data_IF_154109046042
#
_entry.id   IF_154109046042
#
_cell.length_a   1.000
_cell.length_b   1.000
_cell.length_c   1.000
_cell.angle_alpha   90.00
_cell.angle_beta   90.00
_cell.angle_gamma   90.00
#
_symmetry.space_group_name_H-M   'P 1'
#
loop_
_entity.id
_entity.type
_entity.pdbx_description
1 polymer ?
#
# COMPACT_ATOMS: atom_id res chain seq x y z
N UNK A 1 -8.30 -27.43 -7.07
CA UNK A 1 -7.23 -27.14 -6.26
C UNK A 1 -7.28 -27.35 -4.90
N UNK A 2 -6.34 -27.54 -4.08
CA UNK A 2 -6.07 -27.65 -2.89
C UNK A 2 -6.53 -26.32 -1.62
N UNK A 3 -7.11 -26.24 -0.69
CA UNK A 3 -7.17 -24.99 0.16
C UNK A 3 -5.70 -24.89 0.33
N UNK A 4 -4.89 -23.90 -0.15
CA UNK A 4 -3.76 -22.92 0.18
C UNK A 4 -3.95 -21.65 0.78
N UNK A 5 -3.17 -20.94 1.41
CA UNK A 5 -3.35 -19.68 1.96
C UNK A 5 -2.13 -18.36 0.48
N UNK A 6 -2.73 -17.80 0.45
CA UNK A 6 -2.14 -16.63 -0.56
C UNK A 6 -2.31 -15.20 -0.22
N UNK A 7 -1.26 -14.60 -0.46
CA UNK A 7 -0.75 -13.25 -0.37
C UNK A 7 -0.28 -13.21 -1.63
N UNK A 8 -0.29 -11.25 -1.52
CA UNK A 8 0.01 -10.27 -2.49
C UNK A 8 0.96 -9.52 -1.76
N UNK A 9 1.90 -8.87 -2.34
CA UNK A 9 2.57 -7.13 -1.41
C UNK A 9 3.16 -6.52 -2.93
N UNK A 10 2.10 -5.37 -3.17
CA UNK A 10 2.04 -4.57 -4.01
C UNK A 10 3.04 -2.91 -3.79
N UNK A 11 3.92 -2.99 -4.67
CA UNK A 11 5.14 -1.69 -4.28
C UNK A 11 4.02 -0.61 -5.55
N UNK A 12 3.58 0.78 -5.33
CA UNK A 12 3.25 1.59 -5.74
C UNK A 12 4.58 2.86 -6.09
N UNK A 13 4.63 2.88 -7.39
CA UNK A 13 4.89 3.84 -7.92
C UNK A 13 4.35 5.12 -7.81
N UNK A 14 5.37 6.41 -6.78
CA UNK A 14 4.53 8.11 -6.70
C UNK A 14 5.68 9.27 -7.38
N UNK A 15 4.43 9.49 -7.89
CA UNK A 15 5.04 11.37 -8.68
C UNK A 15 4.54 12.60 -8.54
N UNK A 16 4.95 13.42 -7.84
CA UNK A 16 4.14 14.86 -8.07
C UNK A 16 4.42 15.27 -8.94
N UNK A 17 3.68 15.58 -10.25
CA UNK A 17 3.60 16.79 -11.04
C UNK A 17 2.96 18.02 -11.19
N UNK A 18 3.32 19.05 -11.56
CA UNK A 18 2.33 19.96 -11.86
C UNK A 18 2.47 20.94 -12.72
N UNK A 19 1.99 21.63 -13.63
CA UNK A 19 2.12 21.99 -15.27
C UNK A 19 3.13 20.99 -16.03
N UNK A 20 3.30 19.54 -16.06
CA UNK A 20 3.87 18.93 -16.89
C UNK A 20 5.66 19.36 -15.94
N UNK A 21 6.02 19.43 -14.74
CA UNK A 21 7.37 19.44 -14.09
C UNK A 21 7.12 19.11 -13.41
N UNK A 22 7.85 18.17 -12.29
CA UNK A 22 7.98 17.03 -11.15
C UNK A 22 8.35 18.19 -9.85
N UNK A 23 7.32 18.38 -9.34
CA UNK A 23 7.34 18.94 -8.20
C UNK A 23 7.88 19.06 -6.74
N UNK A 24 8.23 17.82 -6.49
CA UNK A 24 8.43 16.52 -5.19
C UNK A 24 9.23 15.16 -5.57
N UNK A 25 10.36 15.42 -5.06
CA UNK A 25 10.96 13.52 -5.04
C UNK A 25 9.90 12.75 -4.04
N UNK A 26 10.26 11.59 -4.60
CA UNK A 26 9.43 10.59 -4.34
C UNK A 26 9.15 10.20 -2.97
N UNK A 27 10.11 10.63 -2.10
CA UNK A 27 10.50 10.97 -0.49
C UNK A 27 9.30 11.97 -0.23
N UNK A 28 9.10 13.08 -0.52
CA UNK A 28 8.29 13.94 -0.46
C UNK A 28 6.65 13.52 0.06
N UNK A 29 6.74 13.20 -1.64
CA UNK A 29 4.98 12.34 -1.53
C UNK A 29 4.75 11.67 -0.99
N UNK A 30 5.58 10.59 -1.08
CA UNK A 30 5.49 9.19 -0.21
C UNK A 30 5.15 9.49 1.39
N UNK A 31 6.02 10.72 2.22
CA UNK A 31 5.88 11.06 3.31
C UNK A 31 4.10 12.31 3.00
N UNK A 32 4.26 12.32 2.26
CA UNK A 32 2.94 13.42 2.32
C UNK A 32 1.77 12.54 2.33
N UNK A 33 1.78 11.62 1.43
CA UNK A 33 0.82 10.58 1.93
C UNK A 33 0.19 9.91 2.77
N UNK A 34 1.54 9.66 3.70
CA UNK A 34 1.53 9.05 5.07
C UNK A 34 1.45 9.79 6.23
N UNK A 35 1.38 11.39 5.79
CA UNK A 35 1.34 11.85 7.03
C UNK A 35 0.10 11.45 7.83
N UNK A 36 -1.05 11.17 7.34
CA UNK A 36 -2.62 10.43 7.62
C UNK A 36 -2.17 9.57 8.84
N UNK A 37 -1.48 8.63 8.16
CA UNK A 37 -1.42 7.09 8.39
C UNK A 37 -0.93 7.57 9.71
N UNK A 38 0.54 7.80 9.31
CA UNK A 38 1.70 8.11 10.67
C UNK A 38 1.06 9.00 12.12
N UNK A 39 -0.15 9.90 11.82
CA UNK A 39 -0.89 10.77 12.30
C UNK A 39 -1.77 9.69 13.90
N UNK A 40 -2.17 9.18 12.66
CA UNK A 40 -3.19 8.11 13.85
C UNK A 40 -2.87 6.78 14.02
N UNK A 41 -1.85 6.00 13.50
CA UNK A 41 -1.13 4.97 13.68
C UNK A 41 -0.30 4.93 14.47
N UNK A 42 0.67 6.07 14.66
CA UNK A 42 2.28 6.46 15.16
C UNK A 42 3.32 5.63 14.25
N UNK A 43 3.01 5.13 13.08
CA UNK A 43 3.94 4.37 12.30
C UNK A 43 3.38 4.38 10.85
N UNK A 44 4.75 4.53 10.51
CA UNK A 44 4.35 4.30 8.51
C UNK A 44 4.06 2.86 8.40
N UNK A 45 4.03 2.30 9.35
CA UNK A 45 3.51 0.57 9.05
C UNK A 45 2.62 0.10 9.46
N UNK A 46 1.21 -0.16 8.94
CA UNK A 46 -0.25 -0.36 9.94
C UNK A 46 -0.53 -1.46 9.32
N UNK A 47 -1.61 -1.75 10.32
CA UNK A 47 -2.60 -3.29 10.45
C UNK A 47 -3.77 -2.31 9.46
N UNK A 48 -4.54 -2.84 8.57
CA UNK A 48 -5.86 -1.91 8.20
C UNK A 48 -6.67 -2.80 9.12
N UNK A 49 -8.50 -2.31 9.19
CA UNK A 49 -9.17 -3.25 9.69
C UNK A 49 -9.67 -4.53 9.05
N UNK A 50 -8.85 -4.49 7.13
CA UNK A 50 -9.43 -5.36 6.47
C UNK A 50 -8.42 -6.69 6.70
N UNK A 51 -7.41 -6.36 7.65
CA UNK A 51 -6.33 -7.50 7.22
C UNK A 51 -4.97 -7.45 6.96
N UNK A 52 -5.28 -6.17 5.77
CA UNK A 52 -4.00 -5.80 5.10
C UNK A 52 -2.86 -5.37 6.07
N UNK A 53 -1.59 -5.13 5.35
CA UNK A 53 -0.60 -4.72 5.63
C UNK A 53 -0.96 -2.79 5.07
N UNK A 54 -0.25 -1.37 5.38
CA UNK A 54 -0.04 -0.70 4.76
C UNK A 54 1.22 0.05 4.90
N UNK A 55 2.15 0.22 4.54
CA UNK A 55 3.29 0.77 4.68
C UNK A 55 3.98 1.54 3.82
N UNK A 56 4.69 2.24 4.18
CA UNK A 56 6.29 2.51 3.02
C UNK A 56 7.63 2.27 3.45
N UNK A 57 7.98 1.23 2.35
CA UNK A 57 9.10 0.62 2.02
C UNK A 57 10.24 1.71 2.47
N UNK A 58 11.52 0.86 2.30
CA UNK A 58 12.30 1.55 2.17
C UNK A 58 13.28 2.26 1.01
N UNK A 59 12.48 2.01 -0.21
CA UNK A 59 12.29 2.99 -1.43
C UNK A 59 11.51 4.30 -1.38
N UNK A 60 11.28 4.25 -0.39
CA UNK A 60 9.97 5.40 -0.35
C UNK A 60 8.14 5.19 -1.13
N UNK A 61 8.89 3.76 -1.58
CA UNK A 61 7.22 2.97 -2.01
C UNK A 61 6.09 3.10 -1.17
N UNK A 62 5.26 3.33 -1.49
CA UNK A 62 3.59 2.93 -0.26
C UNK A 62 3.34 1.56 -0.94
N UNK A 63 3.09 0.85 -0.39
CA UNK A 63 3.13 -0.91 -0.45
C UNK A 63 2.02 -1.31 0.53
N UNK A 64 1.41 -2.42 -0.54
CA UNK A 64 -0.04 -2.76 0.47
C UNK A 64 0.11 -4.14 -0.07
N UNK A 65 0.44 -5.38 1.27
CA UNK A 65 0.08 -6.56 1.56
C UNK A 65 -1.53 -7.02 1.44
N UNK A 66 -1.83 -7.46 1.03
CA UNK A 66 -3.07 -8.52 1.10
C UNK A 66 -3.29 -8.98 2.38
N UNK A 67 -4.48 -9.36 3.41
CA UNK A 67 -4.53 -10.30 4.19
C UNK A 67 -4.49 -11.71 4.02
N UNK A 68 -4.14 -12.70 4.29
CA UNK A 68 -4.22 -13.94 4.14
C UNK A 68 -5.58 -14.37 3.29
N UNK A 69 -5.48 -14.93 2.09
CA UNK A 69 -6.73 -15.41 1.21
C UNK A 69 -6.60 -17.36 1.24
N UNK A 70 -7.73 -17.22 1.09
CA UNK A 70 -7.99 -19.11 0.58
C UNK A 70 -8.15 -19.43 -0.46
N UNK A 71 -8.56 -18.29 -1.11
CA UNK A 71 -9.21 -18.73 -2.66
C UNK A 71 -8.55 -17.43 -3.62
N UNK A 72 -8.13 -17.81 -4.98
CA UNK A 72 -7.66 -16.15 -5.59
C UNK A 72 -8.98 -15.63 -5.87
N UNK A 73 -9.49 -15.96 -5.82
CA UNK A 73 -10.83 -14.54 -5.73
C UNK A 73 -11.15 -13.65 -4.69
N UNK A 74 -10.64 -14.09 -3.69
CA UNK A 74 -10.55 -13.26 -2.47
C UNK A 74 -9.09 -12.38 -2.68
N UNK A 75 -8.45 -13.11 -2.79
CA UNK A 75 -7.09 -12.48 -3.31
C UNK A 75 -6.89 -11.43 -4.10
N UNK A 76 -7.80 -11.64 -5.71
CA UNK A 76 -7.96 -10.45 -6.22
C UNK A 76 -9.20 -9.10 -5.78
N UNK A 77 -9.84 -9.51 -4.67
CA UNK A 77 -10.82 -8.54 -4.04
C UNK A 77 -10.10 -8.10 -3.31
N UNK A 78 -9.33 -8.74 -2.69
CA UNK A 78 -8.14 -7.96 -1.47
C UNK A 78 -7.05 -7.00 -2.47
N UNK A 79 -6.53 -7.61 -3.14
CA UNK A 79 -5.65 -6.80 -4.70
C UNK A 79 -6.07 -5.47 -4.58
N UNK A 80 -7.54 -6.05 -5.33
CA UNK A 80 -8.32 -4.38 -5.51
C UNK A 80 -8.51 -3.33 -4.62
N UNK A 81 -9.11 -3.69 -3.58
CA UNK A 81 -9.16 -2.93 -2.39
C UNK A 81 -8.22 -2.10 -2.03
N UNK A 82 -6.93 -2.46 -2.72
CA UNK A 82 -5.52 -1.55 -2.22
C UNK A 82 -5.10 -0.60 -3.36
N UNK A 83 -5.95 -0.69 -4.35
CA UNK A 83 -6.27 0.26 -5.20
C UNK A 83 -7.13 1.76 -4.81
N UNK A 84 -7.90 1.42 -3.75
CA UNK A 84 -9.00 2.44 -3.61
C UNK A 84 -8.86 3.34 -2.41
#
# INVERSE_FOLDING_TARGET
MERRIFGIENEYGVTCTSRGQRRLSPDEVARYLFRRVVSWGRSSNVFLANGARLYLDVGSHPEYATPECDSVHQLVVHDKAGER
#
